data_IF_500268499317
#
_entry.id   IF_500268499317
#
_cell.length_a   1.000
_cell.length_b   1.000
_cell.length_c   1.000
_cell.angle_alpha   90.00
_cell.angle_beta   90.00
_cell.angle_gamma   90.00
#
_symmetry.space_group_name_H-M   'P 1'
#
loop_
_entity.id
_entity.type
_entity.pdbx_description
1 polymer ?
#
# COMPACT_ATOMS: atom_id res chain seq x y z
N UNK A 1 17.05 -26.81 -27.69
CA UNK A 1 17.45 -25.59 -28.90
C UNK A 1 17.39 -24.28 -28.33
N UNK A 2 17.36 -23.38 -29.02
CA UNK A 2 16.63 -21.85 -28.69
C UNK A 2 15.63 -21.67 -28.77
N UNK A 3 14.36 -22.21 -29.09
CA UNK A 3 13.05 -22.46 -28.85
C UNK A 3 12.41 -23.25 -27.59
N UNK A 4 13.13 -23.96 -27.29
CA UNK A 4 12.68 -24.17 -26.22
C UNK A 4 13.71 -24.34 -24.77
N UNK A 5 14.76 -22.91 -24.99
CA UNK A 5 15.41 -22.38 -24.16
C UNK A 5 14.36 -21.30 -23.84
N UNK A 6 13.69 -20.72 -24.77
CA UNK A 6 12.71 -19.47 -24.48
C UNK A 6 11.28 -19.95 -23.80
N UNK A 7 11.08 -21.09 -24.16
CA UNK A 7 9.40 -21.89 -23.40
C UNK A 7 9.93 -22.15 -21.98
N UNK A 8 10.96 -22.61 -22.08
CA UNK A 8 11.66 -22.69 -20.29
C UNK A 8 11.49 -21.55 -19.62
N UNK A 9 12.39 -20.19 -20.10
CA UNK A 9 12.23 -18.92 -19.45
C UNK A 9 11.27 -18.35 -19.43
N UNK A 10 10.06 -18.54 -20.01
CA UNK A 10 9.02 -18.04 -20.04
C UNK A 10 8.10 -18.89 -19.26
N UNK A 11 7.88 -19.87 -18.63
CA UNK A 11 7.54 -20.57 -18.14
C UNK A 11 7.98 -20.45 -16.62
N UNK A 12 9.52 -19.89 -16.58
CA UNK A 12 9.84 -19.50 -14.98
C UNK A 12 9.55 -17.83 -14.74
N UNK A 13 9.62 -16.97 -15.61
CA UNK A 13 8.82 -15.64 -15.59
C UNK A 13 7.27 -15.61 -15.38
N UNK A 14 6.65 -16.79 -15.53
CA UNK A 14 4.87 -16.42 -15.40
C UNK A 14 4.95 -17.44 -13.94
N UNK A 15 5.77 -18.01 -13.40
CA UNK A 15 5.78 -18.78 -12.24
C UNK A 15 6.44 -17.56 -10.90
N UNK A 16 7.45 -16.49 -11.64
CA UNK A 16 8.07 -15.39 -11.07
C UNK A 16 6.68 -14.34 -10.46
N UNK A 17 5.97 -14.28 -11.58
CA UNK A 17 4.76 -13.12 -11.77
C UNK A 17 3.90 -13.60 -10.61
N UNK A 18 3.45 -15.09 -10.57
CA UNK A 18 2.28 -15.40 -10.28
C UNK A 18 3.01 -15.41 -8.61
N UNK A 19 3.68 -15.91 -8.40
CA UNK A 19 4.81 -15.57 -6.55
C UNK A 19 4.85 -14.22 -6.44
N UNK A 20 4.85 -13.68 -7.11
CA UNK A 20 4.98 -12.25 -6.55
C UNK A 20 3.35 -11.59 -6.73
N UNK A 21 2.98 -11.91 -7.25
CA UNK A 21 1.36 -11.59 -6.99
C UNK A 21 0.26 -11.38 -5.83
N UNK A 22 1.08 -13.10 -5.74
CA UNK A 22 0.56 -13.66 -4.13
C UNK A 22 0.94 -13.01 -2.92
N UNK A 23 2.46 -12.80 -2.80
CA UNK A 23 2.63 -12.52 -1.66
C UNK A 23 2.48 -10.79 -1.72
N UNK A 24 2.71 -10.04 -2.73
CA UNK A 24 2.24 -8.48 -3.09
C UNK A 24 0.71 -8.25 -2.48
N UNK A 25 0.01 -9.36 -2.96
CA UNK A 25 -1.89 -9.29 -2.28
C UNK A 25 -1.87 -9.55 -0.19
N UNK A 26 -0.77 -9.95 -0.44
CA UNK A 26 -0.80 -10.76 0.95
C UNK A 26 -0.21 -9.18 1.74
N UNK A 27 0.48 -8.69 1.19
CA UNK A 27 1.42 -7.77 1.79
C UNK A 27 0.65 -5.82 1.64
N UNK A 28 -0.29 -5.88 0.92
CA UNK A 28 -1.99 -5.08 0.66
C UNK A 28 -2.43 -5.19 1.93
N UNK A 29 -2.72 -6.52 2.10
CA UNK A 29 -3.66 -6.54 2.89
C UNK A 29 -3.85 -6.65 4.03
N UNK A 30 -1.83 -6.67 4.71
CA UNK A 30 -1.38 -6.47 6.26
C UNK A 30 -0.96 -5.16 5.99
N UNK A 31 -1.12 -4.35 4.97
CA UNK A 31 -0.91 -3.15 5.18
C UNK A 31 -2.06 -1.94 5.01
N UNK A 32 -3.15 -2.04 4.80
CA UNK A 32 -4.54 -2.05 4.81
C UNK A 32 -5.03 -2.00 6.45
N UNK A 33 -4.50 -3.19 6.77
CA UNK A 33 -5.07 -3.72 8.18
C UNK A 33 -4.49 -2.77 9.15
N UNK A 34 -3.08 -2.82 9.26
CA UNK A 34 -2.41 -2.16 10.05
C UNK A 34 -2.41 -0.54 10.07
N UNK A 35 -2.87 0.10 8.69
CA UNK A 35 -3.34 1.01 8.70
C UNK A 35 -4.25 1.97 9.73
N UNK A 36 -5.34 0.98 10.27
CA UNK A 36 -6.49 1.42 11.20
C UNK A 36 -5.73 1.88 12.47
N UNK A 37 -4.81 1.24 12.82
CA UNK A 37 -4.36 0.88 14.12
C UNK A 37 -3.40 1.95 14.00
N UNK A 38 -2.63 2.67 13.11
CA UNK A 38 -1.43 3.31 13.12
C UNK A 38 -2.13 4.51 12.72
N UNK A 39 -3.00 5.19 11.86
CA UNK A 39 -3.68 6.32 11.87
C UNK A 39 -4.65 6.53 13.22
N UNK A 40 -5.41 5.39 14.00
CA UNK A 40 -5.83 6.00 15.16
C UNK A 40 -5.07 6.21 16.44
N UNK A 41 -3.55 5.93 16.10
CA UNK A 41 -2.50 6.00 17.44
C UNK A 41 -1.93 7.28 17.17
N UNK A 42 -1.75 7.99 15.64
CA UNK A 42 -1.54 9.12 15.39
C UNK A 42 -2.96 10.01 15.48
N UNK A 43 -4.07 10.16 15.12
CA UNK A 43 -4.80 10.94 15.36
C UNK A 43 -4.98 11.10 17.26
N UNK A 44 -4.85 9.99 17.98
CA UNK A 44 -4.89 10.09 19.52
C UNK A 44 -4.25 11.56 19.87
N UNK A 45 -2.72 11.23 19.50
CA UNK A 45 -1.60 12.31 19.59
C UNK A 45 -1.87 13.63 19.12
N UNK A 46 -3.31 14.08 17.84
CA UNK A 46 -3.15 15.18 18.00
C UNK A 46 -4.20 15.84 18.73
N UNK A 47 -4.85 15.19 19.80
CA UNK A 47 -5.75 15.62 20.69
C UNK A 47 -4.76 16.15 21.79
N UNK A 48 -3.64 15.93 22.36
CA UNK A 48 -2.70 16.30 23.16
C UNK A 48 -2.04 17.89 22.37
N UNK A 49 -2.52 17.92 21.35
CA UNK A 49 -2.01 19.48 20.48
C UNK A 49 -3.06 20.41 20.58
N UNK A 50 -4.49 19.86 20.84
CA UNK A 50 -5.56 21.16 20.69
C UNK A 50 -6.07 20.66 19.36
N UNK A 51 -6.14 19.54 18.84
CA UNK A 51 -6.86 19.23 17.37
C UNK A 51 -7.37 18.28 16.98
N UNK A 52 -8.50 18.22 18.10
CA UNK A 52 -9.48 16.94 18.27
C UNK A 52 -10.49 16.67 17.61
N UNK A 53 -10.88 16.97 16.42
CA UNK A 53 -11.18 16.78 14.96
C UNK A 53 -10.70 16.56 13.81
N UNK A 54 -8.52 16.49 14.63
CA UNK A 54 -8.02 16.59 13.28
C UNK A 54 -8.08 14.67 12.79
N UNK A 55 -8.06 13.73 11.58
CA UNK A 55 -7.95 12.59 10.92
C UNK A 55 -6.46 12.72 10.54
N UNK A 56 -6.03 11.35 10.40
CA UNK A 56 -5.13 10.82 9.32
C UNK A 56 -5.99 9.74 9.02
N UNK A 57 -5.38 9.46 7.47
CA UNK A 57 -5.76 8.44 7.00
C UNK A 57 -4.76 7.91 5.32
N UNK A 58 -4.97 6.65 5.45
CA UNK A 58 -4.08 6.12 4.32
C UNK A 58 -5.25 6.38 3.06
N UNK A 59 -4.82 7.15 1.95
CA UNK A 59 -5.07 6.40 0.74
C UNK A 59 -4.17 5.59 -0.02
N UNK A 60 -4.99 4.94 -1.05
CA UNK A 60 -4.53 3.49 -1.35
C UNK A 60 -4.29 3.95 -3.41
N UNK A 61 -3.07 3.99 -3.79
CA UNK A 61 -2.79 3.78 -4.90
C UNK A 61 -2.24 2.29 -5.66
N UNK A 62 -2.34 2.19 -6.44
CA UNK A 62 -1.75 0.54 -7.18
C UNK A 62 -1.11 1.55 -8.18
N UNK A 63 0.39 0.83 -8.01
CA UNK A 63 1.03 0.88 -9.47
C UNK A 63 0.68 -0.27 -10.53
N UNK A 64 0.94 -0.11 -11.48
CA UNK A 64 0.44 -0.47 -12.64
C UNK A 64 1.32 -1.63 -13.03
N UNK A 65 3.15 -1.21 -12.70
CA UNK A 65 4.04 -2.40 -12.53
C UNK A 65 4.26 -3.32 -11.26
N UNK A 66 5.00 -4.24 -11.16
CA UNK A 66 5.24 -4.75 -10.13
C UNK A 66 6.32 -3.91 -9.83
N UNK A 67 7.05 -4.07 -8.68
CA UNK A 67 7.91 -2.94 -8.40
C UNK A 67 8.21 -4.03 -6.60
N UNK A 68 9.64 -3.54 -5.98
CA UNK A 68 10.05 -4.27 -4.93
C UNK A 68 9.17 -4.13 -3.96
N UNK A 69 8.58 -2.82 -3.45
CA UNK A 69 7.91 -2.43 -2.58
C UNK A 69 6.29 -3.03 -2.31
N UNK A 70 6.17 -3.64 -3.96
CA UNK A 70 4.67 -4.12 -4.18
C UNK A 70 3.88 -3.49 -4.63
N UNK A 71 2.47 -3.91 -4.80
CA UNK A 71 1.30 -2.49 -6.08
C UNK A 71 1.43 -1.52 -5.05
N UNK A 72 1.09 -1.67 -3.53
CA UNK A 72 0.81 -0.25 -3.22
C UNK A 72 1.41 0.71 -3.54
N UNK A 73 0.74 1.94 -3.21
CA UNK A 73 1.54 3.40 -3.14
C UNK A 73 0.78 4.06 -2.42
N UNK A 74 0.99 4.16 -0.75
CA UNK A 74 0.10 4.85 -0.20
C UNK A 74 0.02 6.21 -0.03
N UNK A 75 -0.65 6.79 -0.07
CA UNK A 75 -0.78 8.28 0.59
C UNK A 75 -1.45 8.88 1.93
N UNK A 76 -0.76 9.51 2.77
CA UNK A 76 -1.28 10.32 3.53
C UNK A 76 -2.16 11.35 3.77
N UNK A 77 -3.22 11.05 3.79
CA UNK A 77 -4.28 12.44 3.86
C UNK A 77 -4.66 13.01 5.32
N UNK A 78 -3.83 13.91 5.28
CA UNK A 78 -4.01 14.81 6.87
C UNK A 78 -5.28 15.81 6.82
N UNK A 79 -6.38 16.06 7.77
CA UNK A 79 -7.22 16.70 7.74
C UNK A 79 -7.24 17.46 9.03
N UNK A 80 -7.14 18.82 9.39
CA UNK A 80 -7.31 19.34 10.45
C UNK A 80 -8.46 19.51 11.39
N UNK A 81 -9.76 19.56 10.32
CA UNK A 81 -10.95 19.56 11.03
C UNK A 81 -12.03 18.75 9.95
N UNK A 82 -13.00 18.28 10.34
CA UNK A 82 -14.30 17.17 9.30
C UNK A 82 -14.43 18.09 7.86
N UNK A 83 -13.89 17.47 6.87
CA UNK A 83 -14.65 18.23 5.46
C UNK A 83 -13.19 18.76 4.67
N UNK A 84 -12.01 18.94 5.10
CA UNK A 84 -11.40 19.37 4.46
C UNK A 84 -9.44 18.70 4.52
N UNK A 85 -9.81 17.89 3.33
CA UNK A 85 -8.78 16.89 3.71
C UNK A 85 -7.63 17.36 2.46
N UNK A 86 -6.29 18.03 3.08
CA UNK A 86 -5.21 17.85 2.12
C UNK A 86 -3.85 16.85 2.59
N UNK A 87 -3.28 17.26 1.44
CA UNK A 87 -2.54 15.80 0.96
C UNK A 87 -1.02 16.30 1.60
N UNK A 88 -0.09 15.15 2.89
CA UNK A 88 1.00 15.38 3.48
C UNK A 88 1.94 14.81 2.37
#
# INVERSE_FOLDING_TARGET
GAAQHREELEAEYQKAVAKYDVEAKKLSALRREGSVSFCNAVAAEFHGLGLEKASLEIGWAESANPTAAGYDMPEFLFSANPGNRQYL
#
